data_IF_772842298847
#
_entry.id   IF_772842298847
#
_cell.length_a   1.000
_cell.length_b   1.000
_cell.length_c   1.000
_cell.angle_alpha   90.00
_cell.angle_beta   90.00
_cell.angle_gamma   90.00
#
_symmetry.space_group_name_H-M   'P 1'
#
loop_
_entity.id
_entity.type
_entity.pdbx_description
1 polymer ?
#
# COMPACT_ATOMS: atom_id res chain seq x y z
N UNK A 1 9.14 6.03 -16.18
CA UNK A 1 9.54 6.97 -14.11
C UNK A 1 8.87 5.76 -13.67
N UNK A 2 9.00 5.56 -12.67
CA UNK A 2 8.35 4.70 -11.44
C UNK A 2 8.13 5.42 -10.35
N UNK A 3 7.29 5.45 -9.60
CA UNK A 3 6.76 6.41 -8.38
C UNK A 3 5.66 5.08 -7.00
N UNK A 4 5.63 6.10 -6.13
CA UNK A 4 4.67 5.62 -5.05
C UNK A 4 4.17 7.35 -4.77
N UNK A 5 2.44 6.84 -4.56
CA UNK A 5 1.54 8.01 -4.19
C UNK A 5 1.90 8.56 -2.90
N UNK A 6 2.48 7.92 -1.78
CA UNK A 6 2.94 8.30 -0.49
C UNK A 6 3.99 6.88 0.07
N UNK A 7 4.95 7.86 0.74
CA UNK A 7 5.57 7.48 1.20
C UNK A 7 5.70 7.76 3.17
N UNK A 8 5.35 6.76 4.18
CA UNK A 8 5.26 7.05 5.54
C UNK A 8 6.84 7.49 6.08
N UNK A 9 7.12 7.97 6.50
CA UNK A 9 8.39 8.45 7.35
C UNK A 9 8.48 8.98 9.12
N UNK A 10 9.23 7.79 9.21
CA UNK A 10 9.36 8.06 11.07
C UNK A 10 11.07 7.93 11.57
N UNK A 11 11.08 8.89 11.97
CA UNK A 11 12.70 9.09 12.46
C UNK A 11 13.13 9.10 11.30
N UNK A 12 13.23 10.02 10.09
CA UNK A 12 13.51 10.07 8.69
C UNK A 12 13.96 8.53 7.92
N UNK A 13 13.54 7.60 8.74
CA UNK A 13 13.64 5.96 8.29
C UNK A 13 12.12 6.02 7.13
N UNK A 14 11.95 5.46 6.01
CA UNK A 14 10.97 5.03 5.19
C UNK A 14 10.40 3.34 6.16
N UNK A 15 9.10 3.86 6.41
CA UNK A 15 8.53 2.78 7.18
C UNK A 15 6.69 1.74 6.70
N UNK A 16 6.69 2.54 6.11
CA UNK A 16 5.18 2.11 4.93
C UNK A 16 5.46 2.98 3.15
N UNK A 17 4.63 2.20 2.67
CA UNK A 17 4.52 2.27 1.26
C UNK A 17 2.49 2.63 1.10
N UNK A 18 2.16 3.43 0.01
CA UNK A 18 0.78 3.93 0.50
C UNK A 18 0.37 3.95 -1.34
N UNK A 19 -0.12 3.25 -1.77
CA UNK A 19 -0.92 3.44 -3.05
C UNK A 19 -2.78 3.74 -2.97
N UNK A 20 -3.24 4.34 -3.48
CA UNK A 20 -4.53 5.10 -3.86
C UNK A 20 -5.20 4.10 -5.01
N UNK A 21 -6.19 3.35 -4.82
CA UNK A 21 -6.46 2.93 -6.15
C UNK A 21 -8.51 3.26 -6.09
N UNK A 22 -9.18 3.42 -6.64
CA UNK A 22 -10.69 2.99 -7.46
C UNK A 22 -10.67 1.76 -7.12
N UNK A 23 -10.14 0.71 -7.57
CA UNK A 23 -10.72 -0.58 -7.92
C UNK A 23 -9.65 -1.77 -8.11
N UNK A 24 -9.45 -2.64 -8.22
CA UNK A 24 -8.85 -3.44 -8.78
C UNK A 24 -8.22 -4.27 -7.75
N UNK A 25 -7.49 -5.91 -8.28
CA UNK A 25 -7.05 -7.11 -7.43
C UNK A 25 -5.63 -7.13 -7.72
N UNK A 26 -4.61 -6.24 -8.40
CA UNK A 26 -3.61 -6.47 -8.23
C UNK A 26 -2.49 -5.04 -7.81
N UNK A 27 -1.59 -5.66 -7.55
CA UNK A 27 -0.42 -5.30 -6.12
C UNK A 27 -0.12 -4.20 -8.01
N UNK A 28 0.17 -2.56 -7.29
CA UNK A 28 1.09 -2.36 -8.36
C UNK A 28 2.37 -2.66 -8.33
N UNK A 29 3.18 -2.33 -9.42
CA UNK A 29 4.40 -3.03 -9.93
C UNK A 29 5.40 -1.95 -8.93
N UNK A 30 5.22 -0.25 -9.10
CA UNK A 30 6.15 0.56 -8.93
C UNK A 30 6.26 0.19 -7.00
N UNK A 31 4.98 0.30 -6.67
CA UNK A 31 4.80 0.35 -5.32
C UNK A 31 5.47 -1.45 -4.71
N UNK A 32 5.48 -2.07 -5.49
CA UNK A 32 6.00 -3.67 -4.85
C UNK A 32 7.57 -3.60 -5.63
N UNK A 33 7.86 -2.77 -6.27
CA UNK A 33 9.59 -2.23 -6.36
C UNK A 33 10.20 -1.55 -5.74
N UNK A 34 9.45 -0.51 -5.30
CA UNK A 34 10.02 0.15 -3.95
C UNK A 34 10.28 -0.74 -2.64
N UNK A 35 8.78 -1.01 -2.24
CA UNK A 35 8.55 -1.61 -0.87
C UNK A 35 10.32 -3.19 -0.77
N UNK A 36 9.77 -3.86 -1.77
CA UNK A 36 11.11 -4.89 -2.26
C UNK A 36 12.67 -4.03 -1.85
N UNK A 37 13.06 -3.32 -1.93
CA UNK A 37 14.46 -2.44 -2.20
C UNK A 37 14.13 -1.55 -0.91
N UNK A 38 13.06 -0.95 -0.12
CA UNK A 38 13.19 -0.66 0.84
C UNK A 38 13.46 -1.43 2.15
N UNK A 39 12.83 -2.62 2.23
CA UNK A 39 12.19 -3.66 2.80
C UNK A 39 10.93 -3.26 3.96
N UNK A 40 10.20 -2.39 3.18
CA UNK A 40 9.38 -1.76 3.70
C UNK A 40 7.57 -2.54 2.98
N UNK A 41 6.84 -2.48 4.07
CA UNK A 41 5.64 -3.17 3.42
C UNK A 41 4.71 -2.28 2.39
N UNK A 42 4.09 -2.47 1.66
CA UNK A 42 3.06 -1.80 0.60
C UNK A 42 1.84 -2.10 0.47
N UNK A 43 0.81 -0.82 1.37
CA UNK A 43 -0.32 -0.98 1.35
C UNK A 43 -1.37 -0.08 0.48
N UNK A 44 -1.63 -0.57 -0.76
CA UNK A 44 -2.98 -0.25 -1.71
C UNK A 44 -4.37 -0.31 -1.05
N UNK A 45 -4.51 0.56 -0.74
CA UNK A 45 -5.80 1.52 -0.16
C UNK A 45 -6.78 1.55 -1.82
N UNK A 46 -7.46 0.11 -1.48
CA UNK A 46 -8.89 0.08 -2.69
C UNK A 46 -10.24 0.79 -2.48
N UNK A 47 -10.94 1.55 -3.17
CA UNK A 47 -12.08 1.52 -2.59
C UNK A 47 -13.41 0.70 -2.84
N UNK A 48 -13.19 0.19 -4.15
CA UNK A 48 -13.96 -1.20 -4.67
C UNK A 48 -13.61 -2.26 -4.12
N UNK A 49 -12.44 -2.41 -3.06
CA UNK A 49 -12.04 -3.22 -2.93
C UNK A 49 -13.09 -4.13 -1.48
N UNK A 50 -13.41 -5.16 -1.08
CA UNK A 50 -14.73 -5.40 0.00
C UNK A 50 -13.47 -6.55 1.10
N UNK A 51 -12.38 -6.78 1.11
CA UNK A 51 -12.32 -7.50 1.89
C UNK A 51 -10.10 -7.26 1.63
N UNK A 52 -9.88 -7.28 3.22
CA UNK A 52 -8.02 -7.31 3.13
C UNK A 52 -7.53 -8.59 1.93
N UNK A 53 -6.84 -8.23 1.46
CA UNK A 53 -6.12 -9.59 0.92
C UNK A 53 -4.30 -9.51 1.15
N UNK A 54 -3.61 -10.02 1.39
CA UNK A 54 -2.03 -10.18 1.64
C UNK A 54 -1.44 -10.62 -0.31
N UNK A 55 -0.48 -10.40 -0.35
CA UNK A 55 0.31 -10.84 -1.36
C UNK A 55 2.40 -10.75 -0.57
N UNK A 56 2.77 -11.94 -1.52
CA UNK A 56 4.08 -12.30 -1.19
C UNK A 56 4.87 -10.78 -1.52
N UNK A 57 5.68 -10.35 -0.41
CA UNK A 57 6.66 -9.49 -0.27
C UNK A 57 6.15 -8.49 0.56
N UNK A 58 5.49 -8.50 1.53
CA UNK A 58 4.44 -7.73 2.57
C UNK A 58 3.89 -6.21 1.99
N UNK A 59 3.32 -7.11 0.94
CA UNK A 59 1.75 -6.55 -0.09
C UNK A 59 0.40 -6.42 0.79
N UNK A 60 0.10 -5.23 0.38
CA UNK A 60 -1.53 -5.73 0.81
C UNK A 60 -2.50 -4.83 -0.01
N UNK A 61 -3.32 -5.38 0.09
CA UNK A 61 -4.71 -4.61 -0.49
C UNK A 61 -5.40 -4.49 0.66
N UNK A 62 -5.97 -2.97 0.87
CA UNK A 62 -7.23 -2.75 2.07
C UNK A 62 -7.94 -1.99 1.50
N UNK A 63 -9.42 -2.43 1.96
CA UNK A 63 -11.17 -1.81 2.17
C UNK A 63 -10.30 -0.15 1.90
N UNK A 64 -10.90 0.44 1.57
CA UNK A 64 -10.96 1.98 1.88
C UNK A 64 -11.49 2.15 3.41
N UNK A 65 -13.05 1.65 3.20
CA UNK A 65 -13.77 1.86 4.45
C UNK A 65 -12.58 1.21 5.81
N UNK A 66 -11.94 0.35 5.90
CA UNK A 66 -11.05 -0.33 6.90
C UNK A 66 -10.00 0.33 7.30
N UNK A 67 -9.12 0.86 5.97
CA UNK A 67 -8.36 1.86 6.03
C UNK A 67 -8.81 3.33 7.46
N UNK A 68 -10.24 3.96 6.80
CA UNK A 68 -10.55 4.93 7.25
C UNK A 68 -10.81 4.83 8.42
N UNK A 69 -11.72 3.46 8.98
CA UNK A 69 -12.06 3.66 10.20
C UNK A 69 -11.05 3.22 11.15
N UNK A 70 -9.67 2.81 10.85
CA UNK A 70 -8.63 2.51 11.90
C UNK A 70 -8.24 4.11 12.06
N UNK A 71 -8.27 5.23 11.30
CA UNK A 71 -7.52 6.65 11.01
C UNK A 71 -8.46 7.06 11.32
N UNK A 72 -9.84 7.19 12.17
CA UNK A 72 -10.47 7.77 13.16
C UNK A 72 -10.57 7.56 14.30
#
# INVERSE_FOLDING_TARGET
>A
NREVDFVLVRGNEPVALFEAKEGGSTIDKSGRYFGERLNVPLFQVVHKSEKVEEFPGKCFIIPASDFLMLAG
#
